data_IF_895590472080
#
_entry.id   IF_895590472080
#
_cell.length_a   1.000
_cell.length_b   1.000
_cell.length_c   1.000
_cell.angle_alpha   90.00
_cell.angle_beta   90.00
_cell.angle_gamma   90.00
#
_symmetry.space_group_name_H-M   'P 1'
#
loop_
_entity.id
_entity.type
_entity.pdbx_description
1 polymer ?
#
# COMPACT_ATOMS: atom_id res chain seq x y z
N UNK A 1 25.34 14.78 -0.64
CA UNK A 1 25.69 14.07 0.55
C UNK A 1 24.99 12.51 0.00
N UNK A 2 26.64 11.75 -0.17
CA UNK A 2 26.58 10.36 -0.62
C UNK A 2 25.38 8.96 0.53
N UNK A 3 24.57 8.26 -0.14
CA UNK A 3 24.01 7.49 0.27
C UNK A 3 24.56 6.56 0.99
N UNK A 4 25.48 5.82 1.02
CA UNK A 4 26.66 5.64 1.74
C UNK A 4 26.88 6.11 2.88
N UNK A 5 27.25 7.52 2.96
CA UNK A 5 27.55 8.41 4.24
C UNK A 5 25.94 8.46 4.79
N UNK A 6 25.42 8.39 4.40
CA UNK A 6 23.98 8.20 5.24
C UNK A 6 23.91 6.59 5.99
N UNK A 7 24.33 5.61 5.04
CA UNK A 7 24.21 4.34 5.68
C UNK A 7 24.91 4.52 7.10
N UNK A 8 26.32 4.22 6.51
CA UNK A 8 27.28 4.21 7.97
C UNK A 8 26.90 5.50 8.93
N UNK A 9 26.39 6.32 9.09
CA UNK A 9 26.03 7.17 9.44
C UNK A 9 24.53 6.42 10.64
N UNK A 10 24.16 5.72 10.12
CA UNK A 10 22.83 4.83 11.18
C UNK A 10 23.55 3.66 11.38
N UNK A 11 24.23 2.86 10.55
CA UNK A 11 25.12 1.30 11.10
C UNK A 11 25.86 2.01 12.66
N UNK A 12 26.33 2.76 12.97
CA UNK A 12 27.31 3.45 14.15
C UNK A 12 26.85 3.96 14.94
N UNK A 13 25.88 4.91 14.89
CA UNK A 13 25.15 5.61 15.74
C UNK A 13 24.06 5.18 16.92
N UNK A 14 23.01 4.70 15.60
CA UNK A 14 21.56 4.00 16.26
C UNK A 14 21.19 3.02 15.58
N UNK A 15 21.46 1.79 16.05
CA UNK A 15 22.02 0.36 15.41
C UNK A 15 20.36 -0.30 14.92
N UNK A 16 19.43 0.03 16.01
CA UNK A 16 17.95 0.07 15.94
C UNK A 16 16.82 0.92 15.19
N UNK A 17 17.72 2.51 14.63
CA UNK A 17 17.17 3.62 13.88
C UNK A 17 16.26 2.90 12.66
N UNK A 18 17.07 1.93 11.73
CA UNK A 18 17.39 1.67 10.45
C UNK A 18 16.02 0.57 10.85
N UNK A 19 15.67 0.04 11.73
CA UNK A 19 14.79 -0.84 11.69
C UNK A 19 13.35 -0.27 12.25
N UNK A 20 13.43 0.81 13.15
CA UNK A 20 12.22 1.65 13.21
C UNK A 20 11.65 2.60 12.27
N UNK A 21 12.56 2.93 11.37
CA UNK A 21 12.01 3.62 10.45
C UNK A 21 11.43 2.62 9.22
N UNK A 22 11.91 1.55 9.06
CA UNK A 22 11.19 0.14 8.43
C UNK A 22 10.21 -0.85 8.53
N UNK A 23 9.80 -0.18 10.43
CA UNK A 23 8.78 -0.64 10.90
C UNK A 23 7.26 0.62 10.13
N UNK A 24 8.00 1.77 10.46
CA UNK A 24 7.12 3.04 10.53
C UNK A 24 6.79 2.61 8.73
N UNK A 25 7.79 2.91 8.13
CA UNK A 25 7.15 2.79 6.39
C UNK A 25 5.86 1.91 6.28
N UNK A 26 6.63 0.44 6.43
CA UNK A 26 5.87 -0.57 6.36
C UNK A 26 4.23 -0.06 6.78
N UNK A 27 4.22 0.45 8.17
CA UNK A 27 2.85 0.83 8.71
C UNK A 27 1.97 1.92 7.82
N UNK A 28 2.88 2.64 7.32
CA UNK A 28 2.33 3.85 6.37
C UNK A 28 1.86 3.32 5.23
N UNK A 29 2.92 2.34 4.71
CA UNK A 29 2.32 1.80 3.45
C UNK A 29 0.75 1.20 3.88
N UNK A 30 0.80 0.53 4.73
CA UNK A 30 -0.28 -0.86 4.56
C UNK A 30 -1.56 0.36 5.16
N UNK A 31 -1.54 1.68 5.46
CA UNK A 31 -2.70 2.14 5.59
C UNK A 31 -2.64 2.76 4.08
N UNK A 32 -1.29 3.14 3.74
CA UNK A 32 -1.62 3.60 2.25
C UNK A 32 -2.49 2.76 0.71
N UNK A 33 -2.54 1.58 1.36
CA UNK A 33 -2.53 0.61 0.51
C UNK A 33 -4.33 -0.36 0.79
N UNK A 34 -4.82 -0.14 2.08
CA UNK A 34 -5.87 -0.52 2.38
C UNK A 34 -6.65 1.08 2.43
N UNK A 35 -6.24 2.26 2.10
CA UNK A 35 -7.51 3.05 1.94
C UNK A 35 -7.13 3.79 0.11
N UNK A 36 -6.29 3.25 -0.45
CA UNK A 36 -6.31 3.30 -1.60
C UNK A 36 -7.22 2.32 -2.38
N UNK A 37 -7.05 0.82 -2.07
CA UNK A 37 -7.85 0.40 -2.30
C UNK A 37 -9.43 -0.05 -2.18
N UNK A 38 -9.71 0.72 -0.77
CA UNK A 38 -11.11 1.33 -1.02
C UNK A 38 -11.32 2.60 -1.33
N UNK A 39 -11.06 3.54 -1.60
CA UNK A 39 -10.89 4.33 -2.16
C UNK A 39 -12.47 4.15 -3.45
N UNK A 40 -13.34 5.36 -3.29
CA UNK A 40 -14.82 5.43 -4.06
C UNK A 40 -14.35 5.80 -5.62
N UNK A 41 -12.93 6.74 -5.44
CA UNK A 41 -12.49 7.06 -6.43
C UNK A 41 -11.15 7.06 -6.98
N UNK A 42 -11.09 5.51 -7.69
CA UNK A 42 -10.14 5.23 -8.36
C UNK A 42 -9.87 5.63 -9.98
N UNK A 43 -10.91 5.61 -10.51
CA UNK A 43 -11.25 5.87 -11.69
C UNK A 43 -12.18 6.92 -11.67
N UNK A 44 -11.41 8.33 -12.35
CA UNK A 44 -12.59 9.43 -12.76
C UNK A 44 -12.95 9.23 -14.33
N UNK A 45 -14.32 9.63 -14.55
CA UNK A 45 -14.51 9.64 -15.81
C UNK A 45 -14.99 11.37 -15.79
N UNK A 46 -14.76 12.01 -16.12
CA UNK A 46 -15.42 13.68 -16.22
C UNK A 46 -15.60 14.24 -14.32
N UNK A 47 -16.69 13.86 -14.42
CA UNK A 47 -17.77 14.19 -12.88
C UNK A 47 -17.99 12.99 -12.23
N UNK A 48 -17.54 11.33 -12.99
CA UNK A 48 -18.19 10.64 -12.25
C UNK A 48 -17.11 9.90 -11.67
N UNK A 49 -16.88 9.61 -10.04
CA UNK A 49 -15.46 8.64 -9.51
C UNK A 49 -16.31 7.26 -9.55
N UNK A 50 -15.52 6.31 -10.06
CA UNK A 50 -16.30 4.87 -9.34
C UNK A 50 -14.85 4.21 -8.77
N UNK A 51 -15.05 3.51 -7.60
CA UNK A 51 -13.99 2.75 -6.68
C UNK A 51 -14.12 1.34 -7.56
N UNK A 52 -13.15 0.57 -6.78
CA UNK A 52 -12.13 -0.68 -7.31
C UNK A 52 -13.18 -1.68 -6.67
N UNK A 53 -13.08 -1.06 -5.76
CA UNK A 53 -13.72 -2.31 -4.24
C UNK A 53 -15.28 -1.28 -3.81
N UNK A 54 -15.99 -2.02 -3.41
CA UNK A 54 -16.81 -3.69 -4.21
C UNK A 54 -16.85 -3.34 -5.54
N UNK A 55 -16.60 -4.17 -6.09
CA UNK A 55 -16.72 -4.82 -7.58
C UNK A 55 -18.04 -4.59 -8.17
N UNK A 56 -17.97 -3.80 -9.38
CA UNK A 56 -19.39 -3.68 -10.04
C UNK A 56 -19.80 -4.47 -11.54
N UNK A 57 -20.32 -5.63 -11.19
CA UNK A 57 -20.38 -6.23 -12.27
C UNK A 57 -20.63 -6.02 -13.63
N UNK A 58 -21.17 -4.66 -13.78
CA UNK A 58 -21.11 -3.86 -15.20
C UNK A 58 -20.02 -3.57 -15.63
N UNK A 59 -18.91 -3.26 -15.31
CA UNK A 59 -17.41 -2.86 -15.33
C UNK A 59 -16.85 -3.89 -15.98
N UNK A 60 -15.76 -3.60 -17.20
CA UNK A 60 -15.11 -4.27 -18.12
C UNK A 60 -14.18 -5.41 -17.30
N UNK A 61 -14.13 -6.57 -17.63
CA UNK A 61 -13.69 -7.50 -16.95
C UNK A 61 -12.10 -7.24 -16.66
N UNK A 62 -11.30 -6.42 -16.98
CA UNK A 62 -10.21 -6.62 -16.67
C UNK A 62 -9.80 -5.39 -14.94
N UNK A 63 -11.19 -4.62 -14.83
CA UNK A 63 -11.15 -4.14 -13.70
C UNK A 63 -11.94 -4.95 -12.26
N UNK A 64 -12.71 -6.00 -12.91
CA UNK A 64 -12.74 -7.13 -11.96
C UNK A 64 -11.27 -7.60 -11.44
N UNK A 65 -10.93 -8.30 -12.47
CA UNK A 65 -9.48 -8.88 -12.41
C UNK A 65 -8.26 -8.51 -11.46
N UNK A 66 -8.19 -6.76 -11.59
CA UNK A 66 -7.70 -6.22 -10.64
C UNK A 66 -8.76 -5.76 -9.35
N UNK A 67 -9.54 -5.86 -9.46
CA UNK A 67 -10.20 -5.80 -7.92
C UNK A 67 -9.71 -6.61 -6.83
N UNK A 68 -10.34 -8.00 -7.46
CA UNK A 68 -10.07 -9.49 -6.65
C UNK A 68 -8.40 -9.53 -6.16
N UNK A 69 -7.24 -9.54 -7.32
CA UNK A 69 -5.82 -9.41 -6.84
C UNK A 69 -5.79 -7.96 -5.35
N UNK A 70 -6.02 -7.12 -5.74
CA UNK A 70 -6.13 -6.03 -4.75
C UNK A 70 -6.88 -6.29 -3.57
N UNK A 71 -8.17 -7.18 -3.34
CA UNK A 71 -8.74 -7.60 -2.21
C UNK A 71 -7.79 -8.36 -1.43
N UNK A 72 -7.23 -9.62 -1.99
CA UNK A 72 -6.21 -10.63 -1.91
C UNK A 72 -4.96 -9.96 -1.45
N UNK A 73 -4.43 -8.68 -1.78
CA UNK A 73 -3.50 -8.04 -1.74
C UNK A 73 -3.44 -7.72 0.19
N UNK A 74 -4.42 -6.88 0.37
CA UNK A 74 -4.76 -6.77 1.56
C UNK A 74 -5.11 -7.45 2.63
N UNK A 75 -5.36 -8.66 2.18
CA UNK A 75 -5.76 -9.84 2.68
C UNK A 75 -4.45 -10.56 3.49
N UNK A 76 -3.83 -10.55 2.41
CA UNK A 76 -2.15 -11.31 3.27
C UNK A 76 -1.21 -10.48 4.19
N UNK A 77 -1.74 -8.84 3.15
CA UNK A 77 -0.94 -7.76 4.04
C UNK A 77 -1.52 -7.90 5.66
N UNK A 78 -2.34 -7.97 5.92
CA UNK A 78 -3.50 -8.15 7.29
C UNK A 78 -2.95 -9.40 7.72
N UNK A 79 -2.52 -10.49 7.30
CA UNK A 79 -2.24 -11.32 8.02
C UNK A 79 -0.59 -11.65 8.33
N UNK A 80 0.25 -11.28 7.22
CA UNK A 80 1.60 -10.97 7.89
C UNK A 80 1.61 -9.66 8.56
N UNK A 81 0.67 -8.91 8.98
CA UNK A 81 1.14 -8.18 10.27
C UNK A 81 0.79 -8.55 11.78
N UNK A 82 -0.40 -9.60 11.68
CA UNK A 82 -0.85 -9.71 12.60
C UNK A 82 -0.41 -11.48 13.24
N UNK A 83 0.82 -12.11 11.75
CA UNK A 83 1.07 -13.49 12.00
C UNK A 83 2.91 -13.41 12.02
#
# INVERSE_FOLDING_TARGET
>A
MKLDDVLQFFDVRHPNLALILLGVSIGAATVLDITGVFTNCWISNGKNCTGIVPFDSTEPAWLAASSWMLFISVGVMVILLLY
#
